data_IF_290111485651
#
_entry.id   IF_290111485651
#
_cell.length_a   1.000
_cell.length_b   1.000
_cell.length_c   1.000
_cell.angle_alpha   90.00
_cell.angle_beta   90.00
_cell.angle_gamma   90.00
#
_symmetry.space_group_name_H-M   'P 1'
#
loop_
_entity.id
_entity.type
_entity.pdbx_description
1 polymer ?
#
# COMPACT_ATOMS: atom_id res chain seq x y z
N UNK A 1 -21.86 65.93 55.94
CA UNK A 1 -22.63 65.04 54.89
C UNK A 1 -22.38 64.63 53.38
N UNK A 2 -22.19 63.51 52.94
CA UNK A 2 -22.60 62.70 51.86
C UNK A 2 -21.83 61.58 51.22
N UNK A 3 -22.51 60.61 51.15
CA UNK A 3 -21.59 59.24 51.21
C UNK A 3 -21.63 58.69 49.60
N UNK A 4 -21.19 57.71 49.39
CA UNK A 4 -21.32 57.03 48.32
C UNK A 4 -20.36 57.12 46.79
N UNK A 5 -19.46 55.95 46.35
CA UNK A 5 -19.87 55.30 45.90
C UNK A 5 -18.92 54.50 45.74
N UNK A 6 -18.52 52.85 46.11
CA UNK A 6 -17.42 52.19 45.81
C UNK A 6 -17.93 51.66 44.31
N UNK A 7 -17.17 51.30 43.25
CA UNK A 7 -17.26 49.98 41.61
C UNK A 7 -16.06 49.65 41.98
N UNK A 8 -16.22 48.16 41.88
CA UNK A 8 -15.51 47.47 41.56
C UNK A 8 -14.61 47.25 39.96
N UNK A 9 -13.53 46.65 39.95
CA UNK A 9 -13.25 46.56 38.44
C UNK A 9 -12.34 45.27 38.49
N UNK A 10 -12.80 43.79 38.72
CA UNK A 10 -12.27 42.47 38.66
C UNK A 10 -11.28 42.94 37.26
N UNK A 11 -10.07 42.61 37.41
CA UNK A 11 -9.41 42.68 36.12
C UNK A 11 -9.24 40.97 35.53
N UNK A 12 -10.03 40.06 34.33
CA UNK A 12 -9.56 39.41 34.28
C UNK A 12 -8.33 38.66 33.53
N UNK A 13 -7.99 37.65 33.95
CA UNK A 13 -6.74 37.00 33.35
C UNK A 13 -7.60 36.15 32.28
N UNK A 14 -6.94 36.41 30.70
CA UNK A 14 -7.13 36.02 29.42
C UNK A 14 -6.70 34.74 29.47
N UNK A 15 -5.79 33.87 29.69
CA UNK A 15 -4.97 32.81 29.20
C UNK A 15 -5.04 32.85 27.67
N UNK A 16 -4.21 32.80 26.72
CA UNK A 16 -4.24 32.17 25.26
C UNK A 16 -3.95 30.78 25.58
N UNK A 17 -4.88 30.06 25.20
CA UNK A 17 -5.09 28.63 24.79
C UNK A 17 -3.99 28.61 23.44
N UNK A 18 -3.18 28.54 23.15
CA UNK A 18 -2.73 28.18 22.08
C UNK A 18 -3.27 27.02 21.24
N UNK A 19 -3.88 26.91 20.88
CA UNK A 19 -4.66 25.41 19.83
C UNK A 19 -3.11 24.95 19.10
N UNK A 20 -2.65 24.08 19.78
CA UNK A 20 -1.43 23.36 18.63
C UNK A 20 -2.66 22.50 17.76
N UNK A 21 -2.32 23.37 16.10
CA UNK A 21 -3.04 22.62 15.61
C UNK A 21 -1.96 21.30 14.95
N UNK A 22 -2.85 20.42 14.73
CA UNK A 22 -2.05 18.80 14.59
C UNK A 22 -1.09 19.34 13.12
N UNK A 23 -0.01 19.04 12.84
CA UNK A 23 0.70 19.14 11.97
C UNK A 23 0.02 18.11 10.97
N UNK A 24 -0.73 18.63 9.88
CA UNK A 24 -1.03 18.05 8.90
C UNK A 24 0.04 17.10 8.36
N UNK A 25 -0.13 16.00 8.47
CA UNK A 25 0.67 14.76 7.98
C UNK A 25 1.03 15.04 6.49
N UNK A 26 2.00 15.19 5.96
CA UNK A 26 2.40 15.39 4.99
C UNK A 26 1.45 14.10 3.69
N UNK A 27 0.22 14.08 3.33
CA UNK A 27 0.58 13.60 2.08
C UNK A 27 0.94 13.50 0.92
N UNK A 28 1.56 12.89 -0.47
CA UNK A 28 1.66 13.56 -1.34
C UNK A 28 0.26 14.25 -2.05
N UNK A 29 0.28 15.72 -2.59
CA UNK A 29 -0.42 16.47 -2.94
C UNK A 29 -0.81 16.17 -4.08
N UNK A 30 0.37 15.83 -4.60
CA UNK A 30 0.46 15.45 -6.56
C UNK A 30 1.34 14.89 -6.85
N UNK A 31 0.69 14.21 -7.90
CA UNK A 31 1.36 12.63 -8.36
C UNK A 31 1.41 12.66 -9.91
N UNK A 32 2.76 12.16 -10.12
CA UNK A 32 2.87 11.95 -12.05
C UNK A 32 1.83 10.80 -12.39
N UNK A 33 2.21 9.70 -11.63
CA UNK A 33 0.97 8.99 -11.89
C UNK A 33 -0.09 8.93 -11.78
N UNK A 34 -1.11 10.37 -11.85
CA UNK A 34 -2.32 10.35 -11.80
C UNK A 34 -3.21 9.82 -12.21
N UNK A 35 -4.40 9.92 -12.53
CA UNK A 35 -5.64 9.71 -12.79
C UNK A 35 -5.73 9.60 -14.07
N UNK A 36 -4.72 9.74 -15.01
CA UNK A 36 -4.97 9.73 -16.32
C UNK A 36 -4.39 8.87 -16.91
N UNK A 37 -3.01 8.28 -16.13
CA UNK A 37 -2.10 7.57 -16.23
C UNK A 37 -3.01 5.87 -15.92
N UNK A 38 -3.71 6.20 -14.44
CA UNK A 38 -4.48 5.02 -14.27
C UNK A 38 -5.97 4.27 -15.06
N UNK A 39 -6.39 5.81 -15.86
CA UNK A 39 -7.17 5.22 -16.90
C UNK A 39 -6.87 4.92 -18.10
N UNK A 40 -5.71 4.97 -18.79
CA UNK A 40 -5.24 4.46 -19.93
C UNK A 40 -4.79 3.19 -19.33
N UNK A 41 -3.70 2.53 -18.28
CA UNK A 41 -3.59 1.30 -17.88
C UNK A 41 -5.04 0.38 -17.79
N UNK A 42 -5.80 0.88 -16.73
CA UNK A 42 -7.22 0.54 -16.82
C UNK A 42 -7.60 0.03 -18.22
N UNK A 43 -7.76 0.94 -19.31
CA UNK A 43 -8.23 0.58 -20.78
C UNK A 43 -7.68 -0.28 -21.26
N UNK A 44 -6.46 -0.47 -21.30
CA UNK A 44 -4.94 -1.30 -21.84
C UNK A 44 -5.71 -2.65 -21.38
N UNK A 45 -5.25 -2.46 -19.74
CA UNK A 45 -5.83 -3.99 -19.52
C UNK A 45 -7.24 -4.35 -20.07
N UNK A 46 -8.31 -3.86 -20.12
CA UNK A 46 -9.32 -4.27 -19.97
C UNK A 46 -9.87 -4.59 -21.68
N UNK A 47 -9.22 -4.18 -22.37
CA UNK A 47 -9.00 -4.40 -24.03
C UNK A 47 -8.27 -5.51 -24.18
N UNK A 48 -7.81 -6.05 -22.95
CA UNK A 48 -6.24 -7.82 -23.54
C UNK A 48 -7.20 -8.32 -22.61
N UNK A 49 -8.84 -8.30 -21.89
CA UNK A 49 -9.09 -9.41 -21.14
C UNK A 49 -9.40 -10.32 -21.69
N UNK A 50 -10.24 -10.49 -22.90
CA UNK A 50 -10.33 -11.60 -23.62
C UNK A 50 -8.70 -11.95 -24.72
N UNK A 51 -7.80 -11.80 -24.42
CA UNK A 51 -6.64 -11.88 -25.16
C UNK A 51 -5.97 -13.07 -23.68
N UNK A 52 -5.25 -14.37 -24.96
CA UNK A 52 -4.21 -15.61 -23.79
C UNK A 52 -3.68 -14.68 -22.92
N UNK A 53 -3.25 -15.35 -21.81
CA UNK A 53 -2.32 -15.02 -20.75
C UNK A 53 -0.77 -14.38 -21.17
N UNK A 54 -0.20 -15.40 -22.06
CA UNK A 54 1.05 -15.01 -22.73
C UNK A 54 1.03 -13.66 -23.73
N UNK A 55 -0.28 -13.28 -23.95
CA UNK A 55 -0.62 -11.93 -24.87
C UNK A 55 -1.25 -11.10 -23.60
N UNK A 56 -1.58 -11.59 -22.80
CA UNK A 56 -2.09 -10.37 -21.52
C UNK A 56 -0.28 -9.89 -20.83
N UNK A 57 0.17 -10.86 -20.58
CA UNK A 57 1.79 -10.49 -19.89
C UNK A 57 2.81 -9.99 -20.86
N UNK A 58 1.97 -9.78 -21.82
CA UNK A 58 3.06 -8.73 -22.62
C UNK A 58 1.98 -7.80 -22.91
N UNK A 59 1.30 -7.49 -22.91
CA UNK A 59 0.20 -5.81 -22.78
C UNK A 59 0.84 -5.44 -21.51
N UNK A 60 0.91 -6.33 -20.17
CA UNK A 60 1.48 -5.75 -19.26
C UNK A 60 2.36 -5.31 -18.86
N UNK A 61 3.38 -6.03 -19.72
CA UNK A 61 4.63 -5.71 -19.65
C UNK A 61 5.28 -4.43 -20.35
N UNK A 62 4.56 -4.02 -21.73
CA UNK A 62 4.39 -2.85 -22.57
C UNK A 62 4.03 -1.49 -21.63
N UNK A 63 2.98 -1.78 -20.59
CA UNK A 63 2.49 -0.74 -19.68
C UNK A 63 3.50 -0.92 -18.51
N UNK A 64 3.85 -1.20 -17.99
CA UNK A 64 4.42 -1.42 -17.15
C UNK A 64 6.09 -0.67 -17.56
N UNK A 65 6.53 -1.28 -18.74
CA UNK A 65 7.80 0.11 -19.65
C UNK A 65 7.45 1.35 -19.93
N UNK A 66 6.52 1.28 -20.10
CA UNK A 66 5.36 3.07 -20.33
C UNK A 66 5.59 3.68 -19.11
N UNK A 67 4.88 3.06 -17.92
CA UNK A 67 4.91 4.02 -17.13
C UNK A 67 5.69 3.80 -15.68
N UNK A 68 6.88 3.02 -15.83
CA UNK A 68 7.38 2.53 -14.29
C UNK A 68 7.98 4.22 -14.19
N UNK A 69 8.13 5.06 -15.04
CA UNK A 69 8.97 6.22 -14.35
C UNK A 69 8.31 7.00 -13.52
N UNK A 70 6.52 7.26 -14.03
CA UNK A 70 6.20 8.15 -13.27
C UNK A 70 6.09 7.35 -11.68
N UNK A 71 6.65 6.04 -11.09
CA UNK A 71 6.07 5.76 -10.00
C UNK A 71 7.72 6.07 -9.16
N UNK A 72 8.67 6.21 -10.07
CA UNK A 72 10.25 6.86 -9.62
C UNK A 72 9.96 8.13 -9.50
N UNK A 73 9.11 8.58 -10.06
CA UNK A 73 9.44 10.39 -9.57
C UNK A 73 8.78 10.31 -8.75
N UNK A 74 7.25 9.70 -8.98
CA UNK A 74 6.22 9.88 -7.00
C UNK A 74 7.27 9.36 -6.24
N UNK A 75 7.98 8.23 -5.85
CA UNK A 75 8.88 7.64 -5.06
C UNK A 75 10.17 8.84 -5.18
N UNK A 76 10.70 9.33 -5.28
CA UNK A 76 11.34 10.22 -5.04
C UNK A 76 10.89 11.86 -4.53
N UNK A 77 9.64 12.14 -4.39
CA UNK A 77 9.21 13.07 -3.64
C UNK A 77 9.03 12.87 -2.71
N UNK A 78 8.44 11.48 -2.50
CA UNK A 78 8.23 10.89 -0.74
C UNK A 78 9.38 11.40 0.23
N UNK A 79 8.47 12.14 1.07
CA UNK A 79 10.22 12.91 2.42
C UNK A 79 10.12 11.78 3.50
N UNK A 80 11.30 11.70 3.92
CA UNK A 80 11.95 10.35 5.26
C UNK A 80 11.04 10.53 6.02
N UNK A 81 10.29 11.54 6.32
CA UNK A 81 9.75 11.46 7.69
C UNK A 81 8.19 10.98 6.94
N UNK A 82 7.45 10.27 6.04
CA UNK A 82 6.42 9.79 5.49
C UNK A 82 5.96 8.69 6.33
N UNK A 83 4.58 8.86 7.19
CA UNK A 83 4.32 7.90 7.80
C UNK A 83 4.45 6.46 7.47
N UNK A 84 4.50 6.02 6.25
CA UNK A 84 4.71 4.78 5.79
C UNK A 84 6.26 4.17 6.41
N UNK A 85 6.88 4.77 6.56
CA UNK A 85 7.91 4.33 6.85
C UNK A 85 8.26 3.81 7.92
N UNK A 86 7.63 4.75 9.29
CA UNK A 86 7.63 4.67 10.42
C UNK A 86 6.27 3.87 10.86
N UNK A 87 4.92 3.45 10.22
CA UNK A 87 4.32 2.43 10.39
C UNK A 87 4.62 0.76 9.81
N UNK A 88 5.42 0.70 9.07
CA UNK A 88 6.02 -0.20 8.08
C UNK A 88 7.58 -0.96 9.54
N UNK A 89 7.79 0.05 9.66
CA UNK A 89 8.92 -0.03 11.32
C UNK A 89 8.04 -0.94 12.41
N UNK A 90 6.82 0.30 12.73
CA UNK A 90 6.17 -0.87 13.84
C UNK A 90 5.51 -2.38 13.54
N UNK A 91 5.49 -2.39 12.39
CA UNK A 91 4.98 -3.34 11.96
C UNK A 91 6.09 -4.68 12.02
N UNK A 92 7.33 -4.61 12.57
CA UNK A 92 8.68 -5.17 11.84
C UNK A 92 8.96 -5.10 10.23
N UNK A 93 8.39 -4.82 10.39
CA UNK A 93 8.70 -4.33 8.24
C UNK A 93 9.97 -3.50 7.86
N UNK A 94 10.51 -3.58 6.74
CA UNK A 94 10.89 -2.31 6.13
C UNK A 94 10.54 -2.33 5.08
N UNK A 95 10.40 -1.41 4.35
CA UNK A 95 9.63 -0.87 3.15
C UNK A 95 10.91 -0.71 1.71
N UNK A 96 10.78 -1.60 1.25
CA UNK A 96 12.22 -2.13 -0.02
C UNK A 96 12.16 -1.86 -1.17
N UNK A 97 10.85 -1.04 -1.50
CA UNK A 97 10.63 -1.02 -2.89
C UNK A 97 9.59 0.06 -2.62
N UNK A 98 9.28 1.48 -3.83
CA UNK A 98 8.24 2.52 -3.72
C UNK A 98 8.27 2.67 -5.25
N UNK A 99 6.71 2.54 -5.64
CA UNK A 99 5.97 3.52 -6.39
C UNK A 99 5.65 4.70 -5.91
N UNK A 100 4.51 5.17 -6.56
CA UNK A 100 3.21 5.66 -6.24
C UNK A 100 3.11 5.83 -4.96
N UNK A 101 2.39 6.28 -4.05
CA UNK A 101 1.98 6.41 -2.88
C UNK A 101 0.35 6.99 -2.85
N UNK A 102 0.56 8.15 -3.91
CA UNK A 102 -1.03 8.97 -4.00
C UNK A 102 -1.85 8.35 -3.70
N UNK A 103 -2.13 6.94 -3.92
CA UNK A 103 -3.40 6.42 -4.19
C UNK A 103 -3.71 5.46 -3.21
N UNK A 104 -2.52 4.44 -2.94
CA UNK A 104 -2.96 3.27 -2.05
C UNK A 104 -1.25 2.93 -1.59
N UNK A 105 -1.03 2.38 -0.01
CA UNK A 105 -0.16 1.55 0.45
C UNK A 105 -0.06 0.66 1.22
N UNK A 106 0.79 -0.47 1.28
CA UNK A 106 0.35 -1.20 2.18
C UNK A 106 2.01 -1.31 3.23
N UNK A 107 1.27 -1.10 4.21
CA UNK A 107 2.33 -0.63 6.01
C UNK A 107 2.57 -1.84 6.52
N UNK A 108 2.26 -3.02 6.29
CA UNK A 108 2.48 -4.47 7.07
C UNK A 108 1.82 -5.73 6.32
N UNK A 109 2.31 -6.90 6.73
CA UNK A 109 1.97 -8.04 6.25
C UNK A 109 2.33 -8.72 6.97
N UNK A 110 1.87 -10.17 7.11
CA UNK A 110 2.13 -11.35 8.06
C UNK A 110 1.93 -12.69 7.60
N UNK A 111 1.89 -13.49 8.21
CA UNK A 111 1.98 -14.70 7.81
C UNK A 111 1.53 -15.79 8.72
N UNK A 112 0.33 -16.81 8.38
CA UNK A 112 -0.43 -17.60 9.38
C UNK A 112 0.10 -18.80 9.48
N UNK A 113 1.00 -19.48 9.92
CA UNK A 113 1.56 -20.62 9.45
C UNK A 113 0.76 -22.14 9.72
N UNK A 114 -0.69 -21.74 10.38
CA UNK A 114 -1.32 -22.96 10.39
C UNK A 114 -2.04 -23.08 9.05
N UNK A 115 -2.51 -21.93 9.18
CA UNK A 115 -3.43 -21.56 7.51
C UNK A 115 -2.77 -21.71 6.10
N UNK A 116 -1.23 -21.00 6.39
CA UNK A 116 -0.04 -21.24 5.24
C UNK A 116 -0.87 -20.18 4.83
N UNK A 117 -1.35 -18.93 5.01
CA UNK A 117 -1.40 -17.69 4.20
C UNK A 117 -1.29 -16.60 4.38
N UNK A 118 -1.00 -15.75 3.85
CA UNK A 118 -0.59 -14.34 3.93
C UNK A 118 -1.35 -12.93 4.03
N UNK A 119 -1.55 -12.37 4.66
CA UNK A 119 -2.35 -11.39 5.27
C UNK A 119 -1.48 -10.06 5.14
N UNK A 120 -1.87 -8.95 4.09
CA UNK A 120 -1.13 -7.48 3.90
C UNK A 120 -2.75 -6.32 3.97
N UNK A 121 -2.88 -5.38 5.16
CA UNK A 121 -3.70 -4.46 4.84
C UNK A 121 -2.76 -3.40 3.96
N UNK A 122 -4.01 -3.12 2.76
CA UNK A 122 -4.09 -2.34 1.89
C UNK A 122 -4.76 -1.04 2.61
N UNK A 123 -4.46 0.01 2.02
CA UNK A 123 -4.73 1.02 2.79
C UNK A 123 -4.95 2.24 1.02
N UNK A 124 -6.31 2.42 1.09
CA UNK A 124 -6.93 3.25 0.22
C UNK A 124 -6.91 4.77 0.67
N UNK A 125 -6.51 5.63 -0.57
CA UNK A 125 -6.29 7.01 0.48
C UNK A 125 -6.81 7.88 -0.94
N UNK A 126 -7.57 7.47 -2.24
CA UNK A 126 -8.15 8.15 -3.03
C UNK A 126 -9.65 7.33 -2.93
N UNK A 127 -10.75 8.43 -3.44
CA UNK A 127 -12.28 7.61 -3.93
C UNK A 127 -12.01 7.42 -5.29
N UNK A 128 -10.96 7.88 -6.04
CA UNK A 128 -10.52 7.32 -7.41
C UNK A 128 -9.63 7.14 -8.12
N UNK A 129 -9.66 6.95 -9.51
CA UNK A 129 -8.24 5.96 -10.23
C UNK A 129 -8.34 4.67 -9.35
N UNK A 130 -9.89 3.78 -9.19
CA UNK A 130 -9.98 2.64 -8.99
C UNK A 130 -11.12 1.83 -10.08
N UNK A 131 -11.55 2.95 -11.40
CA UNK A 131 -12.68 2.23 -12.29
C UNK A 131 -14.06 2.39 -11.60
N UNK A 132 -15.04 2.16 -12.49
CA UNK A 132 -16.32 2.60 -12.48
C UNK A 132 -17.40 1.94 -11.29
N UNK A 133 -17.44 2.55 -10.51
CA UNK A 133 -18.87 1.74 -9.34
C UNK A 133 -19.96 0.98 -9.76
N UNK A 134 -20.39 -0.56 -9.49
CA UNK A 134 -19.30 -0.84 -8.32
C UNK A 134 -18.27 -2.12 -9.16
N UNK A 135 -19.09 -2.03 -10.68
CA UNK A 135 -18.07 -2.32 -11.77
C UNK A 135 -17.78 -1.46 -13.08
N UNK A 136 -16.91 -1.30 -13.90
CA UNK A 136 -15.72 -3.04 -13.73
C UNK A 136 -14.89 -2.60 -12.81
N UNK A 137 -14.24 -1.52 -11.93
CA UNK A 137 -13.93 -1.16 -11.38
C UNK A 137 -12.26 -2.12 -11.49
N UNK A 138 -11.25 -2.28 -10.47
CA UNK A 138 -9.76 -2.42 -10.75
C UNK A 138 -8.95 -3.49 -9.19
N UNK A 139 -8.32 -4.39 -9.85
CA UNK A 139 -7.23 -5.06 -8.73
C UNK A 139 -6.07 -4.09 -7.62
N UNK A 140 -5.85 -4.51 -5.94
CA UNK A 140 -4.79 -4.23 -5.92
C UNK A 140 -4.31 -5.54 -5.70
N UNK A 141 -3.14 -5.95 -6.02
CA UNK A 141 -2.12 -7.50 -6.46
C UNK A 141 -1.42 -7.00 -5.08
N UNK A 142 -1.23 -8.30 -4.54
CA UNK A 142 0.01 -8.53 -3.54
C UNK A 142 0.46 -9.59 -4.28
N UNK A 143 2.14 -9.97 -4.57
CA UNK A 143 2.97 -11.18 -4.68
C UNK A 143 3.46 -11.45 -2.99
N UNK A 144 3.67 -12.58 -2.68
CA UNK A 144 4.28 -12.66 -1.55
C UNK A 144 5.68 -13.78 -1.86
N UNK A 145 6.94 -13.40 -1.44
CA UNK A 145 8.02 -14.08 -1.13
C UNK A 145 8.68 -14.75 -0.35
N UNK A 146 9.50 -15.61 -0.33
CA UNK A 146 10.16 -16.26 0.81
C UNK A 146 11.21 -16.62 0.24
N UNK A 147 12.50 -16.49 1.31
CA UNK A 147 14.15 -16.61 1.26
C UNK A 147 14.05 -17.84 1.60
N UNK A 148 14.89 -18.57 0.57
CA UNK A 148 15.05 -19.79 0.09
C UNK A 148 16.64 -20.22 1.01
N UNK A 149 17.10 -21.23 1.36
CA UNK A 149 18.18 -21.12 2.03
C UNK A 149 19.35 -20.51 1.92
N UNK A 150 19.77 -20.02 0.35
CA UNK A 150 20.48 -19.74 -0.46
C UNK A 150 20.02 -17.87 -0.15
N UNK A 151 18.98 -17.41 0.55
CA UNK A 151 18.84 -16.24 0.69
C UNK A 151 17.72 -15.66 -0.53
N UNK A 152 17.93 -16.13 -1.28
CA UNK A 152 16.80 -15.59 -2.80
C UNK A 152 15.78 -16.11 -2.63
N UNK A 153 14.66 -14.74 -2.98
CA UNK A 153 13.01 -14.87 -3.04
C UNK A 153 12.75 -15.51 -3.94
N UNK A 154 11.89 -16.05 -3.43
CA UNK A 154 10.88 -17.04 -4.42
C UNK A 154 9.14 -16.93 -4.35
N UNK A 155 8.72 -16.67 -5.19
CA UNK A 155 7.39 -16.72 -5.30
C UNK A 155 6.54 -17.61 -4.28
N UNK A 156 5.69 -17.10 -3.31
CA UNK A 156 4.98 -18.56 -2.35
C UNK A 156 3.53 -18.29 -2.66
N UNK A 157 2.91 -17.21 -3.01
CA UNK A 157 1.40 -17.16 -3.48
C UNK A 157 1.24 -15.68 -3.72
N UNK A 158 0.04 -15.51 -4.15
CA UNK A 158 -0.48 -14.13 -4.87
C UNK A 158 -1.78 -14.27 -4.86
N UNK A 159 -2.38 -12.79 -4.14
CA UNK A 159 -3.72 -12.90 -4.74
C UNK A 159 -4.29 -11.32 -4.90
N UNK A 160 -5.35 -10.78 -4.54
CA UNK A 160 -5.87 -9.40 -5.27
C UNK A 160 -7.22 -9.24 -4.57
N UNK A 161 -7.81 -7.44 -3.88
CA UNK A 161 -9.20 -7.56 -3.90
C UNK A 161 -9.55 -6.35 -4.82
N UNK A 162 -10.48 -7.08 -4.88
CA UNK A 162 -11.10 -5.87 -6.16
C UNK A 162 -11.65 -4.38 -5.66
N UNK A 163 -11.55 -3.57 -6.06
CA UNK A 163 -11.89 -2.03 -6.22
C UNK A 163 -12.61 -1.13 -7.27
N UNK A 164 -13.52 -0.41 -6.44
CA UNK A 164 -13.84 0.65 -7.21
C UNK A 164 -13.96 2.31 -6.81
N UNK A 165 -14.21 3.09 -7.27
CA UNK A 165 -14.65 4.14 -7.01
C UNK A 165 -15.89 4.47 -6.08
N UNK A 166 -15.83 5.89 -5.60
CA UNK A 166 -16.63 5.86 -4.19
C UNK A 166 -17.09 7.19 -4.24
N UNK A 167 -18.20 7.60 -3.79
CA UNK A 167 -18.66 9.13 -3.31
C UNK A 167 -18.12 9.51 -2.29
N UNK A 168 -17.75 8.76 -0.85
CA UNK A 168 -17.29 8.65 0.13
C UNK A 168 -15.77 8.68 -0.04
N UNK A 169 -15.44 10.02 0.97
CA UNK A 169 -14.06 10.00 1.21
C UNK A 169 -13.22 8.55 1.79
N UNK A 170 -12.08 8.58 1.15
CA UNK A 170 -11.46 6.91 2.13
C UNK A 170 -10.75 7.55 3.12
N UNK A 171 -10.53 6.46 3.78
CA UNK A 171 -9.68 6.03 4.50
C UNK A 171 -9.75 3.96 4.20
N UNK A 172 -9.98 3.82 3.61
CA UNK A 172 -10.40 2.57 3.77
C UNK A 172 -9.68 1.38 3.75
N UNK A 173 -9.54 0.26 4.20
CA UNK A 173 -8.76 -1.12 4.60
C UNK A 173 -9.41 -2.27 3.84
N UNK A 174 -8.54 -2.31 3.31
CA UNK A 174 -8.58 -3.97 2.89
C UNK A 174 -7.73 -4.95 3.05
N UNK A 175 -8.29 -6.38 3.08
CA UNK A 175 -6.68 -7.24 3.27
C UNK A 175 -6.89 -7.95 2.28
N UNK A 176 -5.50 -8.22 1.47
CA UNK A 176 -5.46 -8.96 0.31
C UNK A 176 -4.86 -10.44 1.25
N UNK A 177 -5.50 -11.91 1.35
CA UNK A 177 -5.18 -12.81 1.68
C UNK A 177 -4.71 -13.60 0.79
N UNK A 178 -3.37 -14.28 0.80
CA UNK A 178 -3.23 -15.50 -0.24
C UNK A 178 -2.92 -16.65 0.50
N UNK A 179 -2.98 -17.92 -0.52
CA UNK A 179 -2.36 -19.07 -0.15
C UNK A 179 -0.88 -19.01 -0.02
N UNK A 180 -0.26 -20.06 0.26
CA UNK A 180 1.22 -19.50 0.12
C UNK A 180 1.13 -21.51 -0.93
N UNK A 181 0.65 -21.40 -1.78
CA UNK A 181 0.51 -22.44 -2.45
C UNK A 181 1.91 -22.96 -3.63
N UNK A 182 2.49 -21.86 -4.42
CA UNK A 182 2.96 -21.81 -5.38
C UNK A 182 4.15 -22.50 -5.17
N UNK A 183 5.06 -22.38 -4.07
CA UNK A 183 6.17 -22.60 -3.84
C UNK A 183 6.25 -23.40 -1.83
N UNK A 184 5.50 -24.51 -2.24
CA UNK A 184 5.36 -25.01 -0.35
C UNK A 184 6.47 -25.46 -0.10
N UNK A 185 7.49 -26.30 -0.56
CA UNK A 185 8.93 -26.60 0.25
C UNK A 185 9.34 -24.80 0.82
N UNK A 186 9.31 -23.97 0.41
CA UNK A 186 9.85 -22.14 1.48
C UNK A 186 9.09 -22.21 2.31
N UNK A 187 7.71 -22.59 2.92
CA UNK A 187 6.93 -22.20 3.74
C UNK A 187 6.75 -24.17 4.49
N UNK A 188 7.28 -24.67 4.22
CA UNK A 188 7.47 -26.02 5.23
C UNK A 188 8.98 -26.80 5.25
N UNK A 189 9.07 -27.46 5.94
CA UNK A 189 8.16 -28.22 7.11
C UNK A 189 7.60 -26.78 8.46
N UNK A 190 6.67 -26.66 8.78
CA UNK A 190 6.31 -25.73 9.68
C UNK A 190 7.09 -26.38 10.96
N UNK A 191 8.52 -26.15 11.20
CA UNK A 191 9.26 -26.13 12.20
C UNK A 191 9.78 -25.23 13.26
N UNK A 192 9.49 -23.68 13.21
CA UNK A 192 9.72 -22.33 13.90
C UNK A 192 11.07 -21.83 13.19
N UNK A 193 11.34 -22.58 11.99
CA UNK A 193 12.43 -21.69 11.70
C UNK A 193 11.86 -20.10 10.86
N UNK A 194 12.76 -19.02 11.27
CA UNK A 194 12.89 -18.16 10.88
C UNK A 194 12.91 -17.80 9.11
N UNK A 195 12.39 -17.45 8.88
CA UNK A 195 12.72 -16.99 6.91
C UNK A 195 12.62 -15.67 6.26
N UNK A 196 13.10 -14.97 5.98
CA UNK A 196 12.85 -13.32 5.13
C UNK A 196 11.97 -13.53 4.14
N UNK A 197 10.65 -13.04 4.31
CA UNK A 197 10.00 -13.01 3.50
C UNK A 197 9.93 -11.10 2.74
N UNK A 198 9.23 -11.10 1.48
CA UNK A 198 8.38 -9.77 0.79
C UNK A 198 7.40 -10.20 0.28
N UNK A 199 6.70 -8.98 0.50
CA UNK A 199 5.26 -8.55 0.03
C UNK A 199 5.51 -7.86 -0.70
N UNK A 200 4.50 -7.53 -2.05
CA UNK A 200 4.68 -6.52 -3.00
C UNK A 200 3.10 -6.05 -3.57
N UNK A 201 3.30 -4.72 -3.13
CA UNK A 201 1.60 -4.10 -3.29
C UNK A 201 1.70 -3.55 -5.03
N UNK A 202 1.14 -3.74 -6.05
CA UNK A 202 0.72 -2.97 -7.12
C UNK A 202 -0.66 -2.97 -7.66
N UNK A 203 -1.21 -2.10 -7.99
CA UNK A 203 -2.39 -1.94 -8.52
C UNK A 203 -2.10 -2.10 -10.50
N UNK A 204 -3.77 -3.14 -10.68
CA UNK A 204 -3.48 -3.51 -11.97
C UNK A 204 -3.09 -4.20 -12.91
N UNK A 205 -1.40 -3.86 -12.37
CA UNK A 205 -0.92 -4.63 -12.80
C UNK A 205 -0.20 -5.63 -11.65
N UNK A 206 -0.09 -6.92 -12.31
CA UNK A 206 -0.01 -8.36 -11.18
C UNK A 206 1.84 -8.28 -11.49
N UNK A 207 2.80 -8.11 -10.01
CA UNK A 207 3.88 -8.65 -9.66
C UNK A 207 4.22 -9.91 -10.63
N UNK A 208 5.43 -9.71 -11.27
CA UNK A 208 6.20 -11.09 -12.15
C UNK A 208 7.11 -11.63 -11.30
N UNK A 209 7.74 -11.01 -10.19
CA UNK A 209 8.84 -11.59 -9.68
C UNK A 209 9.26 -11.02 -8.24
N UNK A 210 9.64 -11.39 -7.28
CA UNK A 210 10.00 -10.89 -6.09
C UNK A 210 10.99 -9.36 -6.01
N UNK A 211 11.77 -9.38 -7.27
CA UNK A 211 12.16 -7.79 -7.34
C UNK A 211 11.50 -6.90 -8.21
N UNK A 212 10.15 -7.14 -8.49
CA UNK A 212 9.11 -6.37 -8.97
C UNK A 212 8.89 -4.77 -8.42
N UNK A 213 9.40 -3.81 -8.81
CA UNK A 213 8.95 -2.33 -8.68
C UNK A 213 7.88 -1.65 -9.00
N UNK A 214 6.83 -1.48 -8.17
CA UNK A 214 5.63 -1.49 -8.27
C UNK A 214 5.74 -0.06 -8.84
N UNK A 215 4.79 0.47 -9.99
CA UNK A 215 4.08 1.42 -10.32
C UNK A 215 3.60 2.54 -9.37
N UNK A 216 3.08 1.58 -8.75
CA UNK A 216 1.74 2.39 -7.85
C UNK A 216 1.67 0.94 -6.53
N UNK A 217 2.12 1.79 -5.40
CA UNK A 217 2.35 1.26 -4.07
C UNK A 217 3.56 0.39 -3.37
N UNK A 218 3.89 -0.29 -3.25
CA UNK A 218 5.05 -0.35 -2.14
C UNK A 218 5.42 -1.92 -1.93
N UNK A 219 7.02 -2.12 -1.44
CA UNK A 219 6.76 -3.84 -1.14
C UNK A 219 7.82 -3.18 0.30
N UNK A 220 7.00 -4.53 1.04
CA UNK A 220 8.03 -4.91 2.28
C UNK A 220 8.79 -5.56 2.60
N UNK A 221 10.01 -5.79 3.32
CA UNK A 221 10.97 -6.86 3.40
C UNK A 221 10.39 -6.98 4.98
N UNK A 222 10.40 -8.39 5.45
CA UNK A 222 9.99 -8.73 7.11
C UNK A 222 10.39 -10.26 7.26
N UNK A 223 10.62 -10.30 8.83
CA UNK A 223 10.67 -12.28 9.10
C UNK A 223 9.28 -12.41 9.04
N UNK A 224 9.44 -13.78 9.33
CA UNK A 224 8.27 -14.55 8.93
C UNK A 224 8.53 -15.94 9.82
N UNK A 225 7.88 -16.89 10.56
CA UNK A 225 8.18 -18.15 11.24
C UNK A 225 7.43 -18.95 10.60
N UNK A 226 7.80 -20.10 10.58
CA UNK A 226 7.00 -21.20 10.29
C UNK A 226 6.75 -22.34 11.51
N UNK A 227 6.02 -21.40 12.46
CA UNK A 227 5.93 -22.37 13.36
C UNK A 227 4.24 -23.26 13.29
N UNK A 228 4.60 -24.58 13.81
CA UNK A 228 3.50 -25.38 13.60
C UNK A 228 1.58 -24.66 14.24
#
# INVERSE_FOLDING_TARGET
MSMKSLRNLLSGLVAACAVAAPFATFAQTTTACGEGVKAEVAKAVDAAASLSEGEKLKVEAQLYDKFKSCGTIDAAQLPAADPIFTAARQCGAKVSALGSLFYEEMSCCGYDPQRRTFACPVKVKQRFGFGGSPLPGSREHVLHCVADAAGVLQPVGADSVHLSNSALAPTWQFAVVANATDNLPLVQPMNGQVRRARSILSWNLRPTNCNYQPIWGNALDYAIRLDQ
#
